data_IF_594866134040
#
_entry.id   IF_594866134040
#
_cell.length_a   1.000
_cell.length_b   1.000
_cell.length_c   1.000
_cell.angle_alpha   90.00
_cell.angle_beta   90.00
_cell.angle_gamma   90.00
#
_symmetry.space_group_name_H-M   'P 1'
#
loop_
_entity.id
_entity.type
_entity.pdbx_description
1 polymer ?
#
# COMPACT_ATOMS: atom_id res chain seq x y z
N UNK A 1 0.30 -2.60 -77.01
CA UNK A 1 1.40 -2.88 -75.87
C UNK A 1 1.93 -1.53 -75.23
N UNK A 2 0.68 -1.67 -74.02
CA UNK A 2 0.85 -0.79 -72.84
C UNK A 2 1.59 -0.43 -71.45
N UNK A 3 2.34 -0.06 -71.50
CA UNK A 3 3.29 0.59 -70.35
C UNK A 3 2.62 0.57 -69.04
N UNK A 4 3.61 1.13 -67.79
CA UNK A 4 3.42 0.39 -66.70
C UNK A 4 2.11 1.41 -65.47
N UNK A 5 1.97 0.10 -64.36
CA UNK A 5 1.28 1.00 -63.65
C UNK A 5 2.91 0.83 -62.29
N UNK A 6 3.66 1.81 -61.62
CA UNK A 6 4.20 1.88 -60.34
C UNK A 6 3.06 1.62 -59.35
N UNK A 7 2.93 0.59 -58.53
CA UNK A 7 1.81 0.82 -57.15
C UNK A 7 3.01 1.50 -55.84
N UNK A 8 2.99 2.36 -55.56
CA UNK A 8 2.77 3.25 -54.64
C UNK A 8 3.68 2.49 -52.79
N UNK A 9 5.04 3.08 -52.67
CA UNK A 9 5.77 2.89 -51.49
C UNK A 9 4.85 3.93 -50.72
N UNK A 10 4.84 3.62 -49.71
CA UNK A 10 4.08 3.91 -48.65
C UNK A 10 5.18 4.04 -47.47
N UNK A 11 5.42 5.15 -47.35
CA UNK A 11 6.01 5.54 -45.67
C UNK A 11 5.00 6.15 -45.06
N UNK A 12 4.63 5.43 -43.68
CA UNK A 12 4.09 5.61 -42.86
C UNK A 12 5.02 6.38 -41.54
N UNK A 13 5.20 7.61 -41.17
CA UNK A 13 5.97 7.88 -40.40
C UNK A 13 6.28 7.40 -39.13
N UNK A 14 7.98 7.46 -38.79
CA UNK A 14 8.07 7.59 -37.44
C UNK A 14 7.07 8.72 -36.17
N UNK A 15 6.56 8.78 -36.31
CA UNK A 15 5.77 9.99 -34.91
C UNK A 15 3.64 9.07 -34.77
N UNK A 16 3.95 7.71 -34.27
CA UNK A 16 2.75 7.73 -33.37
C UNK A 16 3.14 6.99 -32.13
N UNK A 17 3.25 8.10 -30.87
CA UNK A 17 2.65 7.30 -29.35
C UNK A 17 3.41 6.51 -28.92
N UNK A 18 4.43 7.51 -28.09
CA UNK A 18 5.27 7.57 -27.17
C UNK A 18 3.96 7.51 -25.96
N UNK A 19 3.12 6.58 -25.77
CA UNK A 19 2.53 6.77 -24.54
C UNK A 19 3.88 6.33 -23.30
N UNK A 20 4.12 7.27 -22.75
CA UNK A 20 5.02 7.19 -21.21
C UNK A 20 3.44 6.57 -20.53
N UNK A 21 3.42 5.51 -20.41
CA UNK A 21 2.89 4.92 -19.12
C UNK A 21 3.49 5.44 -17.92
N UNK A 22 3.11 6.41 -17.10
CA UNK A 22 3.61 7.04 -16.52
C UNK A 22 3.51 5.79 -14.58
N UNK A 23 3.92 4.23 -14.86
CA UNK A 23 3.30 3.86 -13.74
C UNK A 23 4.27 4.79 -12.70
N UNK A 24 2.81 4.85 -11.98
CA UNK A 24 3.19 5.71 -10.40
C UNK A 24 3.94 4.81 -9.91
N UNK A 25 4.96 4.88 -9.44
CA UNK A 25 6.19 4.61 -8.56
C UNK A 25 5.07 4.96 -7.29
N UNK A 26 5.08 3.38 -6.78
CA UNK A 26 4.84 3.85 -4.93
C UNK A 26 6.15 3.89 -4.33
N UNK A 27 6.03 5.27 -3.42
CA UNK A 27 7.04 5.33 -2.57
C UNK A 27 6.98 4.95 -1.87
N UNK A 28 8.20 4.39 -0.70
CA UNK A 28 8.25 4.14 0.57
C UNK A 28 8.46 4.85 1.22
N UNK A 29 7.18 4.90 2.04
CA UNK A 29 7.43 5.99 3.24
C UNK A 29 7.47 4.88 4.76
N UNK A 30 8.63 5.31 5.22
CA UNK A 30 8.83 4.47 6.55
C UNK A 30 8.98 5.23 7.93
N UNK A 31 8.34 4.56 8.82
CA UNK A 31 8.21 5.01 10.00
C UNK A 31 9.24 5.29 10.70
N UNK A 32 9.84 6.61 11.00
CA UNK A 32 10.83 7.00 11.80
C UNK A 32 10.61 7.51 13.19
N UNK A 33 9.34 7.82 13.28
CA UNK A 33 9.02 8.12 14.65
C UNK A 33 9.53 9.93 15.46
N UNK A 34 9.40 9.75 16.65
CA UNK A 34 9.80 10.27 17.76
C UNK A 34 9.81 12.35 17.25
N UNK A 35 8.40 12.71 16.74
CA UNK A 35 8.57 14.01 16.60
C UNK A 35 8.26 14.37 18.56
N UNK A 36 8.91 15.32 18.75
CA UNK A 36 8.66 15.61 20.34
C UNK A 36 7.17 15.88 20.60
N UNK A 37 6.32 15.50 21.83
CA UNK A 37 5.01 15.09 22.16
C UNK A 37 4.12 14.71 21.13
N UNK A 38 4.45 14.12 19.99
CA UNK A 38 3.70 13.30 18.99
C UNK A 38 4.69 11.71 18.31
N UNK A 39 4.97 11.31 18.92
CA UNK A 39 6.38 10.81 19.32
C UNK A 39 5.90 9.40 18.30
N UNK A 40 4.55 8.80 18.91
CA UNK A 40 3.49 7.65 18.17
C UNK A 40 2.46 7.99 17.03
N UNK A 41 2.25 9.17 16.69
CA UNK A 41 1.11 9.37 16.57
C UNK A 41 1.13 9.26 14.73
N UNK A 42 0.52 8.21 14.16
CA UNK A 42 0.60 8.42 12.60
C UNK A 42 0.05 9.34 11.91
N UNK A 43 -0.09 10.40 12.43
CA UNK A 43 -1.01 11.52 11.60
C UNK A 43 0.09 12.58 11.74
N UNK A 44 1.42 12.61 12.48
CA UNK A 44 2.01 13.38 12.22
C UNK A 44 2.85 13.48 10.75
N UNK A 45 2.91 14.42 10.22
CA UNK A 45 4.30 14.02 8.90
C UNK A 45 5.51 13.98 9.23
N UNK A 46 6.17 14.20 10.30
CA UNK A 46 7.79 14.29 10.57
C UNK A 46 7.90 13.01 11.32
N UNK A 47 6.81 12.11 11.73
CA UNK A 47 7.17 10.59 12.23
C UNK A 47 7.36 10.01 10.76
N UNK A 48 7.54 10.52 9.66
CA UNK A 48 7.19 9.41 7.94
C UNK A 48 8.51 9.97 7.68
N UNK A 49 9.53 9.66 6.98
CA UNK A 49 10.50 9.57 6.00
C UNK A 49 10.36 10.27 4.99
N UNK A 50 9.53 10.22 4.26
CA UNK A 50 8.89 11.29 3.06
C UNK A 50 8.09 12.76 3.49
N UNK A 51 8.43 12.89 5.09
CA UNK A 51 7.85 14.01 5.09
C UNK A 51 6.03 14.58 4.97
N UNK A 52 5.21 13.67 5.21
CA UNK A 52 3.72 13.70 5.36
C UNK A 52 3.69 12.60 4.91
N UNK A 53 2.30 12.35 5.66
CA UNK A 53 1.19 11.58 6.08
C UNK A 53 0.66 10.40 4.66
N UNK A 54 0.84 8.66 5.31
CA UNK A 54 0.93 8.19 4.39
C UNK A 54 -0.44 8.29 3.71
N UNK A 55 -0.10 8.15 2.43
CA UNK A 55 -1.71 7.78 1.80
C UNK A 55 -1.74 6.76 0.38
N UNK A 56 -3.10 7.07 -0.34
CA UNK A 56 -3.07 5.98 -1.68
C UNK A 56 -2.01 5.87 -2.35
N UNK A 57 -1.17 6.50 -2.50
CA UNK A 57 0.32 6.48 -3.47
C UNK A 57 1.31 5.62 -2.52
N UNK A 58 1.58 5.72 -1.50
CA UNK A 58 2.77 5.66 -0.02
C UNK A 58 2.37 3.67 0.20
N UNK A 59 3.55 2.82 -0.60
CA UNK A 59 4.16 2.00 0.33
C UNK A 59 4.59 1.78 1.82
N UNK A 60 3.62 1.90 2.77
CA UNK A 60 3.94 1.80 4.13
C UNK A 60 4.73 1.22 5.16
N UNK A 61 6.15 1.39 5.28
CA UNK A 61 7.20 0.11 6.22
C UNK A 61 7.23 0.58 7.54
N UNK A 62 7.16 0.21 8.54
CA UNK A 62 7.71 0.06 9.71
C UNK A 62 8.37 -0.33 9.69
N UNK A 63 9.84 0.21 10.65
CA UNK A 63 11.24 -0.21 10.93
C UNK A 63 11.51 -0.37 12.25
N UNK A 64 12.28 -1.09 12.78
CA UNK A 64 12.27 -1.35 14.15
C UNK A 64 13.26 -0.54 14.87
N UNK A 65 14.34 0.29 13.97
CA UNK A 65 15.22 1.37 14.11
C UNK A 65 14.65 2.55 14.29
N UNK A 66 13.71 3.11 14.77
CA UNK A 66 13.31 4.54 15.59
C UNK A 66 14.45 5.10 15.34
N UNK A 67 14.34 6.75 14.70
CA UNK A 67 14.76 7.40 15.37
C UNK A 67 15.27 8.21 16.25
N UNK A 68 14.24 8.09 17.54
CA UNK A 68 14.07 8.14 18.84
C UNK A 68 15.22 7.02 19.80
N UNK A 69 15.89 7.08 20.56
CA UNK A 69 16.10 6.31 21.62
C UNK A 69 15.17 5.38 22.38
N UNK A 70 13.73 5.59 22.03
CA UNK A 70 13.23 5.15 22.84
C UNK A 70 11.71 4.43 22.37
N UNK A 71 11.93 3.90 20.98
CA UNK A 71 11.31 2.47 20.37
C UNK A 71 9.80 2.87 19.96
N UNK A 72 9.29 4.10 19.90
CA UNK A 72 8.08 4.81 19.43
C UNK A 72 7.80 4.17 18.07
N UNK A 73 6.85 3.32 17.94
CA UNK A 73 6.19 2.90 17.12
C UNK A 73 4.96 3.58 16.89
N UNK A 74 4.21 3.24 15.55
CA UNK A 74 3.34 4.21 15.15
C UNK A 74 1.68 3.62 15.90
N UNK A 75 0.89 4.38 15.91
CA UNK A 75 -0.54 4.00 17.33
C UNK A 75 -1.67 4.49 15.58
N UNK A 76 -2.29 4.21 15.23
CA UNK A 76 -3.51 4.41 14.59
C UNK A 76 -4.68 4.17 15.28
N UNK A 77 -4.90 5.70 16.03
CA UNK A 77 -6.09 6.32 17.12
C UNK A 77 -7.39 6.62 16.07
N UNK A 78 -7.43 7.29 15.00
CA UNK A 78 -8.40 7.44 14.78
C UNK A 78 -8.90 6.73 12.91
N UNK A 79 -9.40 7.47 12.40
CA UNK A 79 -9.51 6.97 10.65
C UNK A 79 -8.20 7.74 9.91
N UNK A 80 -7.36 6.97 9.51
CA UNK A 80 -6.26 7.41 8.61
C UNK A 80 -6.38 7.26 7.31
N UNK A 81 -5.97 8.50 5.99
CA UNK A 81 -6.12 8.18 5.06
C UNK A 81 -5.83 6.36 4.05
N UNK A 82 -6.33 5.34 3.07
CA UNK A 82 -6.36 4.63 2.97
C UNK A 82 -4.59 4.16 1.97
N UNK A 83 -4.14 3.23 2.39
CA UNK A 83 -2.49 2.73 2.33
C UNK A 83 -2.81 2.02 1.21
N UNK A 84 -1.94 1.14 0.12
CA UNK A 84 -1.19 0.57 -0.83
C UNK A 84 -1.19 -1.05 -0.37
N UNK A 85 -0.14 -0.65 1.06
CA UNK A 85 0.43 -1.96 0.99
C UNK A 85 1.04 -1.22 2.57
N UNK A 86 1.25 -2.58 3.24
CA UNK A 86 1.94 -2.70 4.87
C UNK A 86 2.99 -3.38 4.90
N UNK A 87 3.65 -3.19 5.18
CA UNK A 87 5.15 -3.94 5.72
C UNK A 87 5.44 -3.57 7.24
N UNK A 88 5.60 -4.59 8.00
CA UNK A 88 5.70 -4.13 9.52
C UNK A 88 7.39 -5.37 9.74
N UNK A 89 8.22 -5.06 9.57
CA UNK A 89 9.71 -5.45 9.70
C UNK A 89 10.10 -5.99 11.18
N UNK A 90 10.91 -7.13 11.15
CA UNK A 90 11.24 -7.97 12.51
C UNK A 90 11.74 -6.69 13.66
N UNK A 91 10.90 -6.85 14.54
CA UNK A 91 11.07 -6.05 15.95
C UNK A 91 10.30 -4.87 15.65
N UNK A 92 9.69 -4.85 14.97
CA UNK A 92 9.01 -3.24 14.67
C UNK A 92 7.06 -3.84 15.46
N UNK A 93 6.65 -2.66 15.76
CA UNK A 93 5.47 -2.70 15.76
C UNK A 93 4.21 -1.88 15.35
N UNK A 94 3.26 -2.03 15.54
CA UNK A 94 2.07 -1.13 15.06
C UNK A 94 0.75 -1.42 15.71
N UNK A 95 0.32 -0.52 16.40
CA UNK A 95 -1.35 -0.37 17.44
C UNK A 95 -2.52 0.35 16.00
N UNK A 96 -3.40 -0.58 16.25
CA UNK A 96 -4.65 0.47 15.52
C UNK A 96 -5.39 0.33 16.93
N UNK A 97 -5.82 1.26 17.88
CA UNK A 97 -6.75 1.30 18.76
C UNK A 97 -7.91 1.01 18.54
N UNK A 98 -9.30 0.67 19.55
CA UNK A 98 -10.59 0.86 19.65
C UNK A 98 -11.05 2.28 18.59
N UNK A 99 -10.95 2.78 18.68
CA UNK A 99 -10.98 4.04 18.00
C UNK A 99 -10.15 4.64 16.28
N UNK A 100 -8.95 3.16 16.15
CA UNK A 100 -8.53 3.84 15.05
C UNK A 100 -8.90 2.30 14.00
N UNK A 101 -8.84 3.24 12.54
CA UNK A 101 -8.93 2.64 11.43
C UNK A 101 -7.82 2.63 10.68
N UNK A 102 -7.77 1.82 9.84
CA UNK A 102 -6.41 1.25 9.22
C UNK A 102 -7.28 0.40 7.89
N UNK A 103 -7.16 1.42 6.44
CA UNK A 103 -7.37 0.25 5.42
C UNK A 103 -5.97 0.25 4.76
N UNK A 104 -6.01 -1.09 3.91
CA UNK A 104 -4.96 -1.49 2.64
C UNK A 104 -6.11 -1.69 1.72
N UNK A 105 -6.01 -0.78 0.64
CA UNK A 105 -6.46 -0.68 -0.83
C UNK A 105 -5.66 -1.20 -1.62
N UNK A 106 -5.28 -2.33 -1.89
CA UNK A 106 -4.18 -3.04 -3.03
C UNK A 106 -4.76 -2.76 -4.13
N UNK A 107 -5.22 -1.69 -4.65
CA UNK A 107 -5.63 -1.71 -6.16
C UNK A 107 -4.33 -0.87 -6.77
N UNK A 108 -3.45 -0.69 -6.64
CA UNK A 108 -2.47 -0.10 -7.16
C UNK A 108 -1.43 -0.84 -6.86
N UNK A 109 -1.10 -1.73 -5.87
CA UNK A 109 -0.39 -2.75 -5.76
C UNK A 109 -0.34 -4.26 -6.64
N UNK A 110 0.56 -4.84 -6.99
CA UNK A 110 0.38 -6.09 -7.56
C UNK A 110 1.28 -7.17 -6.12
N UNK A 111 0.67 -6.99 -5.56
CA UNK A 111 1.55 -7.52 -3.93
C UNK A 111 0.27 -7.92 -2.96
N UNK A 112 0.51 -8.58 -1.95
CA UNK A 112 -0.34 -8.62 -0.30
C UNK A 112 -0.32 -7.34 -0.35
N UNK A 113 -1.96 -7.36 0.75
CA UNK A 113 -1.71 -6.10 1.39
C UNK A 113 -1.25 -6.04 2.54
N UNK A 114 -0.74 -6.84 3.75
CA UNK A 114 0.23 -6.85 4.88
C UNK A 114 1.15 -7.60 4.79
N UNK A 115 2.29 -7.63 4.78
CA UNK A 115 3.21 -8.58 5.12
C UNK A 115 3.65 -8.07 6.62
N UNK A 116 3.36 -8.96 7.55
CA UNK A 116 3.89 -8.54 8.73
C UNK A 116 5.07 -9.67 9.67
N UNK A 117 6.41 -9.02 9.35
CA UNK A 117 7.55 -9.87 10.44
C UNK A 117 7.42 -9.34 11.79
N UNK A 118 6.89 -8.15 11.95
CA UNK A 118 6.48 -7.92 13.72
C UNK A 118 5.68 -8.31 14.43
N UNK A 119 4.92 -7.17 15.04
CA UNK A 119 3.99 -7.05 16.01
C UNK A 119 3.24 -6.02 15.59
N UNK A 120 1.64 -6.53 14.85
CA UNK A 120 0.67 -6.00 14.88
C UNK A 120 -0.72 -6.43 15.95
N UNK A 121 -0.72 -5.25 16.45
CA UNK A 121 -1.98 -5.18 17.65
C UNK A 121 -3.39 -4.63 16.56
N UNK A 122 -3.97 -5.00 17.01
CA UNK A 122 -5.27 -4.71 15.97
C UNK A 122 -6.90 -4.74 17.45
N UNK A 123 -7.03 -3.39 17.64
CA UNK A 123 -7.80 -3.45 18.82
C UNK A 123 -9.57 -2.41 18.18
N UNK A 124 -8.93 -2.28 16.40
CA UNK A 124 -9.61 -1.31 16.21
C UNK A 124 -10.61 -1.87 14.96
N UNK A 125 -10.33 -1.05 13.76
CA UNK A 125 -10.60 -1.71 12.70
C UNK A 125 -9.47 -1.59 11.51
N UNK A 126 -9.06 -2.70 10.75
CA UNK A 126 -7.94 -3.34 9.92
C UNK A 126 -9.14 -4.03 8.38
N UNK A 127 -9.03 -2.99 7.52
CA UNK A 127 -9.52 -3.55 6.24
C UNK A 127 -8.55 -3.69 5.00
N UNK A 128 -8.37 -4.83 4.21
CA UNK A 128 -7.75 -4.99 3.57
C UNK A 128 -8.83 -5.90 2.08
N UNK A 129 -8.62 -5.22 1.22
CA UNK A 129 -8.86 -5.26 -0.11
C UNK A 129 -8.48 -4.86 -1.26
N UNK A 130 -8.89 -5.62 -2.10
CA UNK A 130 -8.34 -5.35 -3.94
C UNK A 130 -7.18 -5.49 -4.39
N UNK A 131 -6.25 -6.36 -3.49
CA UNK A 131 -5.29 -7.12 -3.39
C UNK A 131 -4.69 -7.96 -4.47
N UNK A 132 -3.37 -8.06 -5.16
CA UNK A 132 -3.15 -9.31 -6.21
C UNK A 132 -2.84 -10.46 -5.87
N UNK A 133 -2.21 -9.89 -4.59
CA UNK A 133 -1.99 -11.96 -4.06
C UNK A 133 -3.04 -11.70 -2.29
N UNK A 134 -3.00 -12.83 -1.63
CA UNK A 134 -3.68 -13.35 -0.60
C UNK A 134 -3.51 -11.58 0.05
N UNK A 135 -4.65 -11.36 1.22
CA UNK A 135 -4.07 -10.12 1.61
C UNK A 135 -3.36 -10.13 2.82
N UNK A 136 -2.81 -11.52 3.10
CA UNK A 136 -1.72 -11.45 3.99
C UNK A 136 -0.45 -12.14 3.31
N UNK A 137 0.78 -11.71 3.59
CA UNK A 137 1.76 -12.02 2.84
C UNK A 137 2.33 -13.00 4.15
N UNK A 138 3.03 -14.00 3.69
CA UNK A 138 4.17 -14.98 4.30
C UNK A 138 4.72 -14.56 5.20
N UNK A 139 4.44 -13.40 6.00
CA UNK A 139 4.84 -12.69 7.19
C UNK A 139 5.25 -14.00 8.30
N UNK A 140 6.27 -13.92 9.28
CA UNK A 140 6.51 -14.87 10.21
C UNK A 140 6.06 -13.87 11.44
N UNK A 141 5.78 -12.70 12.01
CA UNK A 141 5.17 -11.90 12.24
C UNK A 141 3.63 -12.57 13.51
N UNK A 142 3.44 -11.82 14.68
CA UNK A 142 2.62 -11.70 15.12
C UNK A 142 1.52 -11.04 14.65
N UNK A 143 0.01 -11.44 14.59
CA UNK A 143 -1.07 -10.56 14.26
C UNK A 143 -2.49 -10.86 15.98
N UNK A 144 -2.50 -10.24 16.36
CA UNK A 144 -3.29 -10.13 17.81
C UNK A 144 -4.19 -9.15 17.59
N UNK A 145 -5.65 -9.91 17.19
CA UNK A 145 -7.13 -9.21 16.71
C UNK A 145 -7.97 -9.58 17.58
N UNK A 146 -8.37 -8.35 18.21
CA UNK A 146 -9.70 -7.95 19.35
C UNK A 146 -10.18 -7.38 18.66
N UNK A 147 -10.63 -6.75 17.61
CA UNK A 147 -11.09 -5.56 17.72
C UNK A 147 -11.93 -6.29 15.69
N UNK A 148 -12.21 -5.62 14.33
CA UNK A 148 -12.50 -5.80 13.17
C UNK A 148 -11.44 -6.15 12.16
N UNK A 149 -11.34 -7.53 11.97
CA UNK A 149 -10.94 -7.54 10.94
C UNK A 149 -11.21 -8.25 9.65
N UNK A 150 -11.02 -7.39 8.51
CA UNK A 150 -12.20 -7.40 7.44
C UNK A 150 -11.16 -7.69 6.25
N UNK A 151 -11.27 -8.69 5.68
CA UNK A 151 -10.10 -8.73 4.07
C UNK A 151 -10.95 -9.87 3.17
N UNK A 152 -10.37 -9.51 1.87
CA UNK A 152 -11.33 -10.00 0.40
C UNK A 152 -10.31 -11.25 0.50
N UNK A 153 -10.82 -11.94 -0.17
CA UNK A 153 -10.23 -13.54 -0.71
C UNK A 153 -9.86 -13.19 -2.52
N UNK A 154 -8.92 -12.74 -2.62
CA UNK A 154 -8.12 -12.38 -4.05
C UNK A 154 -8.73 -13.61 -5.21
N UNK A 155 -9.15 -14.88 -4.48
CA UNK A 155 -9.23 -16.25 -5.28
C UNK A 155 -10.43 -16.03 -5.58
N UNK A 156 -11.35 -15.05 -5.21
CA UNK A 156 -12.76 -14.82 -5.67
C UNK A 156 -12.93 -13.64 -6.98
N UNK A 157 -12.69 -14.42 -7.93
CA UNK A 157 -13.34 -13.77 -9.36
C UNK A 157 -14.56 -12.95 -8.63
N UNK A 158 -14.20 -11.76 -9.15
CA UNK A 158 -15.86 -10.72 -9.00
C UNK A 158 -16.46 -11.70 -9.64
N UNK A 159 -17.60 -11.93 -9.64
CA UNK A 159 -18.72 -12.76 -10.42
C UNK A 159 -19.56 -10.97 -11.44
N UNK A 160 -18.94 -10.96 -11.88
CA UNK A 160 -19.99 -10.32 -12.99
C UNK A 160 -21.08 -10.72 -13.44
N UNK A 161 -22.26 -10.93 -12.32
CA UNK A 161 -23.42 -11.28 -12.41
C UNK A 161 -23.77 -10.52 -14.09
N UNK A 162 -23.55 -12.26 -15.44
CA UNK A 162 -24.33 -11.59 -15.93
C UNK A 162 -25.71 -11.77 -16.03
N UNK A 163 -25.91 -9.90 -16.34
CA UNK A 163 -27.54 -9.66 -16.71
C UNK A 163 -27.61 -10.06 -17.76
N UNK A 164 -28.38 -11.42 -17.48
CA UNK A 164 -28.95 -11.75 -19.28
C UNK A 164 -29.79 -10.30 -20.07
#
# INVERSE_FOLDING_TARGET
>A
MNNPTPKTRIFLPVFVLLMAASAALSAQNRWIGGTPGAESDWNTPRNWSQQHVPYWGDQVVIVPNVSSSSGYFPVVDETVEEIPYLLIEAGAYLVITDSGQLTINGETTYNYGLLNAGELINEGELFIFRTAMPALGPGHGRLTNQGVLAMDDPAQPVRYAQRN
#
